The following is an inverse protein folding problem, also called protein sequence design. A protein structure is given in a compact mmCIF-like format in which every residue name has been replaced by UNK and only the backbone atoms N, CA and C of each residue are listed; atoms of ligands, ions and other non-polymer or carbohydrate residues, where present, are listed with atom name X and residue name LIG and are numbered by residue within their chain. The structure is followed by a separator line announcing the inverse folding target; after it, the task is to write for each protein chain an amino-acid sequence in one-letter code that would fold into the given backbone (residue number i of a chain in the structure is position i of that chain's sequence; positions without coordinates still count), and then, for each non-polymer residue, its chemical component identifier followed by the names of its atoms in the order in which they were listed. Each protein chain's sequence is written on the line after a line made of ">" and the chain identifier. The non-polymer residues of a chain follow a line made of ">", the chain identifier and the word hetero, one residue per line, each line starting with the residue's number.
data_IF_525531001084
#
_entry.id   IF_525531001084
#
_cell.length_a   1.000
_cell.length_b   1.000
_cell.length_c   1.000
_cell.angle_alpha   90.00
_cell.angle_beta   90.00
_cell.angle_gamma   90.00
#
_symmetry.space_group_name_H-M   'P 1'
#
loop_
_entity.id
_entity.type
_entity.pdbx_description
1 polymer ?
#
# COMPACT_ATOMS: atom_id res chain seq x y z
N UNK A 1 -56.62 33.89 32.15
CA UNK A 1 -56.15 34.41 31.58
C UNK A 1 -54.48 34.27 32.01
N UNK A 2 -53.86 34.72 33.01
CA UNK A 2 -52.71 35.30 33.16
C UNK A 2 -52.06 33.95 33.31
N UNK A 3 -52.62 32.43 33.16
CA UNK A 3 -51.64 31.06 33.13
C UNK A 3 -51.08 31.18 31.39
N UNK A 4 -51.65 31.85 30.55
CA UNK A 4 -51.24 31.26 29.11
C UNK A 4 -50.32 32.39 28.59
N UNK A 5 -50.56 33.55 29.32
CA UNK A 5 -49.49 34.75 28.79
C UNK A 5 -48.10 33.82 29.52
N UNK A 6 -48.08 33.24 30.72
CA UNK A 6 -46.81 32.71 31.25
C UNK A 6 -46.07 31.62 30.65
N UNK A 7 -47.06 30.98 29.64
CA UNK A 7 -47.04 29.65 28.73
C UNK A 7 -46.47 30.21 27.76
N UNK A 8 -46.99 31.49 27.00
CA UNK A 8 -46.56 31.73 25.81
C UNK A 8 -45.27 32.42 25.83
N UNK A 9 -44.94 33.37 27.23
CA UNK A 9 -43.64 33.87 27.64
C UNK A 9 -42.51 32.91 27.39
N UNK A 10 -43.12 31.69 28.08
CA UNK A 10 -41.58 30.84 28.19
C UNK A 10 -41.35 29.87 26.88
N UNK A 11 -42.50 29.94 25.93
CA UNK A 11 -42.02 29.32 24.48
C UNK A 11 -41.34 30.25 24.01
N UNK A 12 -41.74 31.59 24.12
CA UNK A 12 -40.91 32.97 22.88
C UNK A 12 -39.71 32.86 23.41
N UNK A 13 -39.28 32.90 24.89
CA UNK A 13 -37.36 32.26 25.64
C UNK A 13 -36.94 30.76 25.10
N UNK A 14 -37.92 29.77 24.68
CA UNK A 14 -37.32 28.78 24.62
C UNK A 14 -36.94 29.03 22.77
N UNK A 15 -37.53 29.75 21.91
CA UNK A 15 -37.24 30.33 20.36
C UNK A 15 -35.82 30.75 20.04
N UNK A 16 -35.67 31.87 21.30
CA UNK A 16 -34.72 32.67 21.19
C UNK A 16 -33.33 32.17 21.56
N UNK A 17 -33.23 30.76 21.69
CA UNK A 17 -32.26 29.99 22.42
C UNK A 17 -31.62 29.52 21.44
N UNK A 18 -32.00 29.46 19.70
CA UNK A 18 -31.53 28.93 19.06
C UNK A 18 -30.32 29.83 19.22
N UNK A 19 -29.19 29.45 19.90
CA UNK A 19 -27.32 30.09 19.57
C UNK A 19 -27.31 29.61 17.66
N UNK A 20 -27.42 30.65 16.94
CA UNK A 20 -26.74 30.64 15.64
C UNK A 20 -25.30 30.42 16.09
N UNK A 21 -25.08 29.09 15.44
CA UNK A 21 -23.41 28.61 15.72
C UNK A 21 -23.31 29.05 13.90
N UNK A 22 -22.41 30.48 14.39
CA UNK A 22 -21.37 30.99 14.09
C UNK A 22 -20.80 30.36 13.28
N UNK A 23 -20.66 29.54 12.31
CA UNK A 23 -20.16 28.75 11.56
C UNK A 23 -18.65 29.87 10.74
N UNK A 24 -17.75 30.30 11.50
CA UNK A 24 -16.78 31.18 11.10
C UNK A 24 -16.26 30.29 10.49
N UNK A 25 -16.30 29.59 9.26
CA UNK A 25 -15.25 29.14 8.54
C UNK A 25 -14.53 29.71 8.41
N UNK A 26 -13.42 30.48 9.12
CA UNK A 26 -12.09 30.85 8.92
C UNK A 26 -11.34 29.94 8.58
N UNK A 27 -11.69 29.67 6.82
CA UNK A 27 -10.43 28.65 6.46
C UNK A 27 -9.64 29.92 6.12
N UNK A 28 -7.86 30.57 6.75
CA UNK A 28 -7.23 30.76 6.19
C UNK A 28 -6.91 30.11 5.58
N UNK A 29 -7.24 30.76 4.06
CA UNK A 29 -6.80 30.28 2.78
C UNK A 29 -5.03 30.50 2.84
N UNK A 30 -4.55 29.88 3.11
CA UNK A 30 -3.16 30.05 2.87
C UNK A 30 -2.56 30.20 1.43
N UNK A 31 -1.87 31.06 0.80
CA UNK A 31 -1.52 31.52 -0.70
C UNK A 31 -0.21 29.95 -0.30
N UNK A 32 -0.54 28.73 -1.72
CA UNK A 32 0.21 27.51 -1.29
C UNK A 32 1.65 28.10 -1.65
N UNK A 33 1.97 28.95 -2.87
CA UNK A 33 3.15 29.42 -2.77
C UNK A 33 3.99 30.14 -2.24
N UNK A 34 3.39 30.00 -0.52
CA UNK A 34 4.30 30.60 0.75
C UNK A 34 4.86 28.93 0.90
N UNK A 35 4.40 28.18 0.45
CA UNK A 35 5.13 26.80 1.23
C UNK A 35 6.42 26.35 -0.23
N UNK A 36 6.54 26.94 -1.34
CA UNK A 36 7.50 27.00 -2.26
C UNK A 36 8.77 26.46 -2.09
N UNK A 37 9.27 27.53 -0.63
CA UNK A 37 10.53 28.00 -0.38
C UNK A 37 10.97 26.58 0.99
N UNK A 38 10.01 25.57 1.25
CA UNK A 38 10.36 24.93 2.08
C UNK A 38 11.00 23.93 2.19
N UNK A 39 12.13 24.27 2.31
CA UNK A 39 12.86 22.47 1.90
C UNK A 39 12.74 21.57 3.19
N UNK A 40 12.95 20.38 3.17
CA UNK A 40 12.74 19.72 4.33
C UNK A 40 14.31 18.80 3.84
N UNK A 41 15.07 18.88 5.15
CA UNK A 41 16.29 17.92 5.47
C UNK A 41 16.10 17.42 6.37
N UNK A 42 16.85 16.18 6.14
CA UNK A 42 17.23 15.06 7.29
C UNK A 42 18.20 15.51 8.16
N UNK A 43 17.96 15.99 9.06
CA UNK A 43 19.12 16.48 10.29
C UNK A 43 19.40 15.42 10.96
N UNK A 44 19.00 14.06 10.82
CA UNK A 44 19.06 12.64 12.37
C UNK A 44 18.52 12.92 13.61
N UNK A 45 18.71 11.73 14.44
CA UNK A 45 19.28 10.82 14.26
C UNK A 45 18.97 10.33 12.73
N UNK A 46 20.13 9.30 11.94
CA UNK A 46 19.51 8.69 10.95
C UNK A 46 19.91 7.48 11.47
N UNK A 47 18.86 6.52 11.49
CA UNK A 47 18.20 5.27 11.31
C UNK A 47 17.82 4.79 10.25
N UNK A 48 17.96 3.28 10.42
CA UNK A 48 17.72 2.59 9.19
C UNK A 48 16.49 2.15 9.82
N UNK A 49 15.52 1.93 8.96
CA UNK A 49 14.30 1.50 9.05
C UNK A 49 13.83 0.00 8.87
N UNK A 50 12.89 -0.22 9.26
CA UNK A 50 12.06 -1.82 8.93
C UNK A 50 12.32 -1.64 7.14
N UNK A 51 13.13 -2.67 6.43
CA UNK A 51 12.84 -3.37 5.50
C UNK A 51 11.98 -4.63 5.34
N UNK A 52 10.67 -4.88 4.74
CA UNK A 52 9.91 -5.96 4.63
C UNK A 52 10.32 -6.81 3.56
N UNK A 53 11.12 -6.46 2.61
CA UNK A 53 10.73 -7.22 1.54
C UNK A 53 12.22 -6.98 0.37
N UNK A 54 12.52 -7.71 0.12
CA UNK A 54 14.00 -7.53 -0.85
C UNK A 54 13.68 -8.68 -2.15
N UNK A 55 14.42 -7.81 -3.38
CA UNK A 55 14.16 -8.52 -4.53
C UNK A 55 16.11 -8.00 -5.87
N UNK A 56 16.62 -9.24 -5.51
CA UNK A 56 17.45 -9.07 -6.97
C UNK A 56 17.40 -9.11 -7.94
N UNK A 57 18.13 -8.97 -9.24
CA UNK A 57 18.44 -8.93 -10.49
C UNK A 57 18.97 -10.09 -10.96
N UNK A 58 18.26 -11.22 -11.74
CA UNK A 58 18.90 -12.01 -12.52
C UNK A 58 20.42 -11.72 -13.24
N UNK A 59 21.31 -12.18 -13.08
CA UNK A 59 22.69 -11.49 -13.83
C UNK A 59 23.10 -10.39 -13.39
N UNK A 60 22.42 -9.43 -12.56
CA UNK A 60 23.31 -8.52 -12.46
C UNK A 60 23.54 -8.48 -10.64
N UNK A 61 24.63 -8.61 -10.02
CA UNK A 61 25.15 -8.73 -8.87
C UNK A 61 25.14 -7.63 -8.11
N UNK A 62 24.96 -6.54 -8.80
CA UNK A 62 24.81 -5.04 -7.91
C UNK A 62 23.09 -4.34 -8.36
N UNK A 63 22.43 -4.99 -8.92
CA UNK A 63 21.09 -4.34 -8.60
C UNK A 63 19.91 -5.19 -7.48
N UNK A 64 19.65 -4.39 -6.65
CA UNK A 64 18.72 -4.82 -6.47
C UNK A 64 17.63 -3.71 -5.29
N UNK A 65 16.40 -4.46 -4.99
CA UNK A 65 15.43 -3.30 -4.68
C UNK A 65 15.08 -4.06 -3.51
N UNK A 66 14.56 -2.96 -2.46
CA UNK A 66 14.31 -3.07 -0.95
C UNK A 66 12.72 -1.92 -1.02
N UNK A 67 12.11 -2.74 -0.31
CA UNK A 67 10.91 -2.18 0.36
C UNK A 67 10.68 -2.07 1.86
N UNK A 68 10.26 -0.67 2.00
CA UNK A 68 10.38 -0.30 3.37
C UNK A 68 9.10 -0.28 4.13
N UNK A 69 9.29 -0.38 5.60
CA UNK A 69 7.99 -0.15 6.03
C UNK A 69 7.67 1.38 6.80
N UNK A 70 6.94 2.30 5.69
CA UNK A 70 6.70 3.61 5.57
C UNK A 70 7.92 4.32 5.12
N UNK A 71 8.47 4.09 4.02
CA UNK A 71 9.48 4.64 2.94
C UNK A 71 9.85 4.58 1.96
N UNK A 72 8.86 3.36 0.81
CA UNK A 72 8.69 3.24 -0.46
C UNK A 72 9.35 2.37 -1.04
N UNK A 73 9.50 2.61 -2.25
CA UNK A 73 10.72 1.52 -2.97
C UNK A 73 11.72 2.22 -3.29
N UNK A 74 13.29 1.48 -2.60
CA UNK A 74 14.91 1.83 -2.69
C UNK A 74 15.20 1.05 -4.14
N UNK A 75 16.28 1.45 -4.51
CA UNK A 75 17.07 0.76 -5.32
C UNK A 75 18.88 1.21 -5.00
N UNK A 76 19.08 -0.24 -5.38
CA UNK A 76 20.44 0.06 -5.25
C UNK A 76 20.91 -0.14 -7.00
N UNK A 77 22.47 0.08 -7.43
CA UNK A 77 23.25 -0.35 -8.39
C UNK A 77 24.60 -0.51 -7.86
N UNK A 78 24.79 -0.57 -6.72
CA UNK A 78 26.59 -0.59 -6.39
C UNK A 78 26.43 -1.81 -5.46
N UNK A 79 25.51 -2.18 -5.05
CA UNK A 79 25.56 -3.65 -4.11
C UNK A 79 25.18 -3.35 -2.96
N UNK A 80 24.42 -2.46 -2.46
CA UNK A 80 23.90 -1.78 -1.54
C UNK A 80 24.89 -0.76 -0.88
N UNK A 81 25.70 -0.05 -1.57
CA UNK A 81 26.92 1.05 -0.83
C UNK A 81 25.53 2.33 -0.86
N UNK A 82 25.40 2.37 -1.82
CA UNK A 82 23.93 3.87 -2.20
C UNK A 82 22.57 3.16 -2.38
N UNK A 83 22.05 4.09 -2.18
CA UNK A 83 20.22 3.36 -2.74
C UNK A 83 19.22 5.08 -2.57
N UNK A 84 19.00 4.44 -3.83
CA UNK A 84 17.88 5.79 -4.31
C UNK A 84 16.32 5.46 -3.69
N UNK A 85 15.68 6.36 -3.42
CA UNK A 85 14.17 5.97 -3.38
C UNK A 85 13.38 6.53 -4.71
N UNK A 86 13.11 5.19 -5.42
CA UNK A 86 12.72 5.05 -6.86
C UNK A 86 10.99 5.46 -6.84
N UNK A 87 10.38 5.20 -5.69
CA UNK A 87 8.88 5.48 -5.44
C UNK A 87 8.35 6.50 -5.25
N UNK A 88 9.06 7.53 -4.87
CA UNK A 88 8.69 9.17 -4.70
C UNK A 88 8.17 9.74 -5.09
N UNK A 89 6.65 10.47 -5.45
CA UNK A 89 5.81 11.08 -6.42
C UNK A 89 4.53 10.34 -6.78
N UNK A 90 4.77 8.62 -6.34
CA UNK A 90 4.30 7.52 -6.74
C UNK A 90 3.46 7.15 -5.58
N UNK A 91 4.09 6.75 -4.82
CA UNK A 91 3.57 6.34 -3.48
C UNK A 91 4.38 5.73 -2.76
N UNK A 92 4.37 6.61 -1.31
CA UNK A 92 5.32 6.11 0.20
C UNK A 92 4.85 5.46 1.11
N UNK A 93 3.74 4.66 1.12
CA UNK A 93 3.79 3.49 2.08
C UNK A 93 4.74 2.54 2.54
N UNK A 94 3.74 1.66 3.09
CA UNK A 94 5.08 0.76 3.71
C UNK A 94 4.26 -0.47 2.26
N UNK A 95 5.82 -1.17 2.26
CA UNK A 95 5.53 -2.36 1.15
C UNK A 95 6.15 -3.35 2.13
N UNK A 96 5.03 -4.55 1.39
CA UNK A 96 4.96 -5.46 1.68
C UNK A 96 5.63 -6.61 0.59
N UNK A 97 5.76 -6.57 -0.49
CA UNK A 97 6.57 -7.19 -1.60
C UNK A 97 6.95 -6.45 -2.66
N UNK A 98 7.87 -7.19 -2.94
CA UNK A 98 8.37 -6.08 -4.71
C UNK A 98 9.02 -7.55 -5.03
N UNK A 99 8.89 -7.65 -6.16
CA UNK A 99 9.30 -8.87 -7.62
C UNK A 99 9.62 -8.13 -8.98
N UNK A 100 10.83 -8.36 -9.17
CA UNK A 100 11.72 -7.96 -10.53
C UNK A 100 11.03 -9.40 -11.21
N UNK A 101 10.65 -8.96 -12.67
CA UNK A 101 10.72 -10.14 -13.90
C UNK A 101 12.13 -10.90 -14.23
N UNK A 102 12.62 -12.08 -14.09
CA UNK A 102 13.17 -12.68 -14.67
C UNK A 102 13.39 -12.64 -15.98
N UNK A 103 11.90 -12.72 -16.82
CA UNK A 103 12.51 -12.73 -18.38
C UNK A 103 12.90 -11.18 -18.81
N UNK A 104 12.64 -10.23 -18.14
CA UNK A 104 12.37 -8.75 -18.54
C UNK A 104 12.79 -7.53 -17.24
N UNK A 105 14.24 -7.72 -16.60
CA UNK A 105 14.16 -6.88 -15.42
C UNK A 105 13.68 -5.58 -15.18
N UNK A 106 13.11 -4.77 -16.60
CA UNK A 106 12.41 -3.38 -16.64
C UNK A 106 11.14 -3.64 -15.66
N UNK A 107 10.29 -5.00 -15.73
CA UNK A 107 9.06 -5.13 -14.92
C UNK A 107 9.21 -5.55 -13.81
N UNK A 108 8.56 -4.41 -12.69
CA UNK A 108 9.23 -4.40 -11.23
C UNK A 108 7.62 -4.36 -10.95
N UNK A 109 7.07 -5.39 -10.15
CA UNK A 109 5.80 -5.46 -9.42
C UNK A 109 5.84 -5.15 -7.50
N UNK A 110 5.29 -4.21 -7.31
CA UNK A 110 4.97 -3.95 -6.02
C UNK A 110 3.75 -4.00 -5.13
N UNK A 111 3.81 -4.67 -4.33
CA UNK A 111 2.60 -4.61 -3.34
C UNK A 111 2.60 -3.87 -1.87
N UNK A 112 1.79 -2.89 -1.61
CA UNK A 112 1.44 -2.11 -0.51
C UNK A 112 1.19 -3.38 1.00
N UNK A 113 1.49 -2.60 1.90
CA UNK A 113 0.84 -2.86 3.06
C UNK A 113 1.80 -3.69 3.72
N UNK A 114 2.80 -3.49 4.94
CA UNK A 114 3.48 -4.51 5.87
C UNK A 114 3.09 -6.11 6.00
N UNK A 115 3.93 -6.57 5.90
CA UNK A 115 3.47 -8.36 5.77
C UNK A 115 4.08 -8.66 6.73
N UNK A 116 4.82 -7.65 7.89
CA UNK A 116 5.24 -8.60 9.38
C UNK A 116 4.42 -8.37 10.45
N UNK A 117 3.40 -9.51 10.91
CA UNK A 117 2.70 -9.48 11.55
C UNK A 117 2.64 -8.50 12.82
N UNK A 118 2.25 -8.02 13.60
CA UNK A 118 2.64 -7.07 14.69
C UNK A 118 1.90 -6.03 15.15
N UNK A 119 1.84 -5.14 16.32
CA UNK A 119 1.06 -4.58 16.88
C UNK A 119 0.86 -2.86 16.05
N UNK A 120 1.93 -2.68 15.47
CA UNK A 120 1.90 -1.28 14.62
C UNK A 120 2.60 -1.47 13.41
N UNK A 121 1.85 -2.38 12.28
CA UNK A 121 1.88 -2.35 10.71
C UNK A 121 1.29 -1.76 10.22
N UNK A 122 1.90 -0.91 9.11
CA UNK A 122 0.55 0.21 8.38
C UNK A 122 0.21 -0.33 7.18
N UNK A 123 -0.97 -0.43 6.64
CA UNK A 123 -1.18 -1.06 5.57
C UNK A 123 -1.27 0.20 4.24
N UNK A 124 -1.30 -0.91 2.73
CA UNK A 124 -1.54 -0.17 2.01
C UNK A 124 -2.26 0.51 0.91
N UNK A 125 -1.76 0.45 -0.22
CA UNK A 125 -3.64 0.85 -0.66
C UNK A 125 -3.55 0.11 -2.38
N UNK A 126 -3.33 -1.40 -2.16
CA UNK A 126 -2.76 -1.71 -3.62
C UNK A 126 -1.41 -2.22 -4.42
N UNK A 127 -1.63 -2.75 -5.64
CA UNK A 127 -0.55 -2.72 -6.38
C UNK A 127 0.05 -1.66 -7.39
N UNK A 128 1.30 -1.64 -7.78
CA UNK A 128 2.12 -0.99 -8.59
C UNK A 128 2.45 -1.79 -9.40
N UNK A 129 2.99 -1.29 -10.67
CA UNK A 129 3.66 -1.53 -11.94
C UNK A 129 4.76 -0.64 -12.58
N UNK A 130 5.95 -1.03 -12.23
CA UNK A 130 7.12 -0.10 -13.23
C UNK A 130 7.23 -1.41 -14.93
N UNK A 131 7.76 -0.27 -15.61
CA UNK A 131 7.93 -0.90 -17.28
C UNK A 131 9.23 -0.40 -17.87
N UNK A 132 10.02 -0.01 -16.66
CA UNK A 132 11.28 1.05 -17.03
C UNK A 132 12.21 0.80 -15.81
N UNK A 133 12.11 0.11 -15.17
CA UNK A 133 13.21 -0.64 -13.87
C UNK A 133 12.93 0.48 -13.15
N UNK A 134 11.86 1.01 -12.86
CA UNK A 134 11.34 1.62 -11.17
C UNK A 134 11.47 3.34 -11.92
N UNK A 135 11.69 3.60 -13.20
CA UNK A 135 11.72 5.18 -13.43
C UNK A 135 9.88 5.73 -12.81
N UNK A 136 9.29 4.83 -13.91
CA UNK A 136 7.83 5.40 -13.88
C UNK A 136 6.71 3.90 -13.25
N UNK A 137 5.76 4.83 -12.65
CA UNK A 137 4.66 3.48 -11.65
C UNK A 137 3.40 3.69 -12.14
N UNK A 138 2.53 2.78 -12.73
CA UNK A 138 1.41 2.57 -12.99
C UNK A 138 0.84 1.74 -11.92
N UNK A 139 -0.51 2.42 -11.10
CA UNK A 139 -1.17 1.48 -10.12
C UNK A 139 -1.92 0.95 -10.72
N UNK A 140 -2.16 -0.57 -10.56
CA UNK A 140 -2.46 -1.55 -11.32
C UNK A 140 -3.67 -2.09 -10.18
N UNK A 141 -4.29 -2.04 -9.48
CA UNK A 141 -5.33 -2.19 -8.73
C UNK A 141 -5.10 -2.93 -7.32
N UNK A 142 -6.32 -3.78 -6.83
CA UNK A 142 -6.19 -4.02 -5.36
C UNK A 142 -6.26 -3.43 -4.56
N UNK A 143 -7.09 -1.89 -4.19
CA UNK A 143 -6.79 -1.15 -3.38
C UNK A 143 -7.38 -1.39 -2.27
N UNK A 144 -8.10 -2.22 -2.27
CA UNK A 144 -8.91 -3.04 -0.52
C UNK A 144 -8.02 -4.44 -0.11
N UNK A 145 -6.92 -4.82 -0.33
CA UNK A 145 -5.55 -5.28 -0.34
C UNK A 145 -5.33 -5.49 0.88
N UNK A 146 -4.95 -4.10 1.73
CA UNK A 146 -4.72 -3.76 2.49
C UNK A 146 -3.06 -4.03 3.06
N UNK A 147 -2.57 -5.25 3.32
CA UNK A 147 -1.53 -6.08 3.32
C UNK A 147 -0.94 -7.46 2.28
N UNK A 148 -0.03 -6.94 0.89
CA UNK A 148 0.29 -7.91 0.05
C UNK A 148 1.60 -8.44 0.82
N UNK A 149 1.38 -9.89 1.47
CA UNK A 149 2.51 -10.66 1.45
C UNK A 149 3.54 -11.08 0.75
N UNK A 150 3.19 -11.70 -0.39
CA UNK A 150 3.81 -11.66 -1.76
C UNK A 150 3.54 -11.53 -3.12
N UNK A 151 4.60 -11.52 -4.20
CA UNK A 151 4.33 -11.57 -5.55
C UNK A 151 5.33 -12.25 -5.81
N UNK A 152 4.80 -12.91 -7.06
CA UNK A 152 5.76 -13.83 -7.42
C UNK A 152 5.10 -13.89 -9.21
N UNK A 153 5.92 -13.50 -10.33
CA UNK A 153 5.70 -13.33 -11.63
C UNK A 153 6.31 -14.78 -12.29
N UNK A 154 5.66 -15.07 -13.37
CA UNK A 154 5.89 -16.01 -13.82
C UNK A 154 7.15 -15.82 -14.82
N UNK A 155 8.15 -16.87 -14.62
CA UNK A 155 9.82 -16.81 -14.78
C UNK A 155 10.17 -16.10 -16.61
N UNK A 156 8.78 -16.62 -17.31
CA UNK A 156 8.96 -16.50 -18.93
C UNK A 156 7.84 -15.78 -19.18
N UNK A 157 7.01 -14.82 -18.47
CA UNK A 157 5.82 -14.19 -19.13
C UNK A 157 5.62 -13.10 -17.83
N UNK A 158 6.54 -12.06 -18.02
CA UNK A 158 6.64 -10.61 -17.40
C UNK A 158 4.91 -10.26 -16.84
N UNK A 159 3.58 -10.37 -17.80
CA UNK A 159 2.53 -10.31 -17.67
C UNK A 159 1.82 -11.36 -16.62
N UNK A 160 2.13 -12.25 -16.91
CA UNK A 160 1.65 -13.65 -15.42
C UNK A 160 1.83 -13.44 -14.06
N UNK A 161 0.97 -12.89 -13.14
CA UNK A 161 2.11 -12.30 -11.95
C UNK A 161 0.61 -13.36 -10.92
N UNK A 162 1.16 -13.84 -9.79
CA UNK A 162 0.71 -14.16 -8.66
C UNK A 162 0.61 -12.86 -7.30
N UNK A 163 -0.26 -12.57 -6.80
CA UNK A 163 -0.27 -11.64 -5.57
C UNK A 163 -0.85 -12.57 -4.06
N UNK A 164 -0.51 -12.88 -3.35
CA UNK A 164 -0.64 -13.38 -1.89
C UNK A 164 -1.30 -11.73 -1.19
N UNK A 165 -2.66 -11.71 -0.75
CA UNK A 165 -3.16 -10.94 -0.19
C UNK A 165 -3.63 -11.22 1.65
N UNK A 166 -3.38 -10.69 2.29
CA UNK A 166 -3.27 -11.33 3.72
C UNK A 166 -4.73 -10.13 4.44
N UNK A 167 -5.02 -9.30 3.53
CA UNK A 167 -6.17 -8.36 3.80
C UNK A 167 -6.01 -7.63 5.18
N UNK A 168 -7.12 -6.95 6.18
CA UNK A 168 -7.02 -6.27 6.77
C UNK A 168 -6.60 -7.50 8.28
N UNK A 169 -5.74 -6.86 9.21
CA UNK A 169 -5.11 -7.74 10.19
C UNK A 169 -6.47 -7.72 11.42
N UNK A 170 -7.08 -6.70 11.77
CA UNK A 170 -8.19 -6.50 12.74
C UNK A 170 -9.49 -6.77 12.66
N UNK A 171 -9.69 -6.97 11.30
CA UNK A 171 -11.18 -7.52 11.29
C UNK A 171 -11.33 -8.60 9.82
N UNK A 172 -12.81 -8.91 9.66
CA UNK A 172 -12.61 -9.61 8.67
C UNK A 172 -12.44 -8.83 7.58
N UNK A 173 -12.05 -9.85 6.19
CA UNK A 173 -11.79 -8.74 4.99
C UNK A 173 -12.11 -10.04 3.59
N UNK A 174 -13.02 -9.91 3.04
CA UNK A 174 -13.27 -10.72 1.65
C UNK A 174 -12.12 -10.14 0.88
N UNK A 175 -11.26 -9.25 0.83
CA UNK A 175 -9.99 -9.38 -0.36
C UNK A 175 -8.89 -10.14 0.25
N UNK A 176 -9.22 -10.71 1.09
CA UNK A 176 -8.34 -12.17 1.39
C UNK A 176 -7.64 -13.01 0.38
N UNK A 177 -6.33 -13.47 0.03
CA UNK A 177 -6.35 -14.85 -0.49
C UNK A 177 -5.23 -14.75 -1.96
N UNK A 178 -5.60 -15.31 -2.95
CA UNK A 178 -4.56 -15.28 -3.92
C UNK A 178 -4.84 -14.78 -5.21
N UNK A 179 -4.59 -13.78 -5.86
CA UNK A 179 -4.90 -13.55 -7.12
C UNK A 179 -4.01 -13.70 -8.05
N UNK A 180 -4.02 -13.63 -9.04
CA UNK A 180 -3.69 -14.14 -10.43
C UNK A 180 -4.03 -12.96 -11.41
N UNK A 181 -3.22 -12.06 -12.16
CA UNK A 181 -2.87 -11.48 -13.53
C UNK A 181 -2.56 -12.19 -14.67
N UNK A 182 -2.83 -11.95 -15.70
CA UNK A 182 -2.76 -12.61 -17.17
C UNK A 182 -2.36 -11.49 -18.23
N UNK A 183 -2.30 -10.57 -17.74
CA UNK A 183 -2.26 -9.35 -18.15
C UNK A 183 -1.18 -8.10 -18.04
N UNK A 184 -0.63 -8.38 -17.02
CA UNK A 184 0.24 -7.45 -16.17
C UNK A 184 -0.55 -6.52 -15.21
N UNK A 185 -1.14 -7.14 -14.29
CA UNK A 185 -2.31 -6.67 -13.61
C UNK A 185 -3.28 -5.71 -14.12
N UNK A 186 -3.75 -5.35 -15.56
CA UNK A 186 -4.78 -4.87 -15.66
C UNK A 186 -6.07 -5.38 -15.35
N UNK A 187 -6.06 -6.92 -15.26
CA UNK A 187 -7.41 -7.71 -14.18
C UNK A 187 -6.80 -8.40 -13.26
N UNK A 188 -7.76 -8.48 -12.66
CA UNK A 188 -7.08 -9.66 -11.22
C UNK A 188 -8.22 -10.91 -11.39
N UNK A 189 -8.02 -11.90 -11.27
CA UNK A 189 -8.89 -13.22 -10.52
C UNK A 189 -8.33 -13.41 -9.27
N UNK A 190 -9.16 -13.78 -8.24
CA UNK A 190 -8.97 -14.59 -6.94
C UNK A 190 -9.21 -15.86 -7.46
N UNK A 191 -7.72 -16.76 -6.94
CA UNK A 191 -7.78 -17.76 -7.64
C UNK A 191 -7.72 -18.93 -6.70
N UNK A 192 -8.15 -18.08 -5.39
CA UNK A 192 -8.32 -19.10 -3.87
C UNK A 192 -8.37 -18.47 -2.93
N UNK A 193 -9.31 -18.65 -2.33
CA UNK A 193 -10.12 -17.83 -1.12
C UNK A 193 -10.38 -19.39 0.31
N UNK A 194 -9.70 -18.79 1.38
CA UNK A 194 -10.35 -19.37 2.45
C UNK A 194 -11.03 -19.16 3.07
N UNK A 195 -11.13 -18.17 3.45
CA UNK A 195 -12.19 -17.31 4.46
C UNK A 195 -12.53 -15.75 4.74
N UNK A 196 -12.77 -15.25 5.10
CA UNK A 196 -12.34 -13.67 5.36
C UNK A 196 -12.32 -13.51 6.77
N UNK A 197 -11.23 -14.48 7.26
CA UNK A 197 -10.13 -14.19 8.29
C UNK A 197 -8.93 -15.23 7.95
N UNK A 198 -8.55 -16.17 6.91
CA UNK A 198 -7.62 -16.55 6.41
C UNK A 198 -7.06 -15.79 5.05
N UNK A 199 -5.74 -15.16 5.40
CA UNK A 199 -5.12 -14.49 4.25
C UNK A 199 -3.83 -15.94 3.54
N UNK A 200 -3.20 -15.41 2.71
CA UNK A 200 -2.56 -15.91 2.16
C UNK A 200 -0.83 -14.83 2.91
N UNK A 201 0.11 -15.97 3.66
CA UNK A 201 1.25 -15.24 3.88
C UNK A 201 2.31 -15.69 3.19
N UNK A 202 2.43 -16.47 2.12
CA UNK A 202 3.57 -17.00 1.50
C UNK A 202 2.95 -17.75 0.16
N UNK A 203 3.89 -17.49 -1.18
CA UNK A 203 3.66 -18.19 -2.30
C UNK A 203 4.76 -18.49 -2.80
N UNK A 204 4.85 -20.23 -3.57
CA UNK A 204 6.08 -19.98 -4.22
C UNK A 204 5.29 -20.98 -5.23
N UNK A 205 6.45 -20.45 -6.66
CA UNK A 205 6.21 -21.33 -8.07
C UNK A 205 7.33 -22.28 -8.16
N UNK A 206 6.88 -23.91 -8.43
CA UNK A 206 7.67 -24.67 -8.41
C UNK A 206 8.95 -24.24 -9.53
N UNK A 207 10.04 -24.35 -9.30
CA UNK A 207 11.01 -24.18 -9.89
C UNK A 207 11.37 -25.06 -11.57
N UNK A 208 10.25 -26.04 -11.16
CA UNK A 208 10.59 -27.06 -12.53
C UNK A 208 9.35 -26.73 -13.53
N UNK A 209 7.92 -26.52 -12.44
CA UNK A 209 6.79 -26.54 -13.81
C UNK A 209 5.77 -25.06 -13.14
N UNK A 210 6.14 -24.00 -13.39
CA UNK A 210 5.43 -23.36 -12.90
C UNK A 210 4.16 -22.89 -13.07
N UNK A 211 3.27 -24.12 -13.74
CA UNK A 211 1.73 -24.83 -13.40
C UNK A 211 1.48 -24.82 -11.95
N UNK A 212 2.45 -25.13 -11.18
CA UNK A 212 1.86 -25.33 -9.43
C UNK A 212 3.01 -24.23 -8.93
N UNK A 213 2.32 -24.27 -7.66
CA UNK A 213 1.68 -23.18 -7.09
C UNK A 213 1.38 -23.47 -5.46
N UNK A 214 2.55 -23.27 -4.65
CA UNK A 214 2.35 -23.74 -3.31
C UNK A 214 1.90 -22.22 -2.76
N UNK A 215 0.93 -21.70 -1.82
CA UNK A 215 0.27 -21.11 -1.41
C UNK A 215 0.06 -20.91 0.55
N UNK A 216 0.64 -20.42 1.23
CA UNK A 216 0.52 -20.67 2.66
C UNK A 216 -0.69 -20.24 3.14
N UNK A 217 -1.74 -20.64 3.45
CA UNK A 217 -2.47 -19.37 4.14
C UNK A 217 -2.74 -19.53 5.89
N UNK A 218 -2.56 -18.25 6.25
CA UNK A 218 -2.70 -18.08 7.47
C UNK A 218 -4.51 -17.33 7.82
N UNK A 219 -4.41 -17.73 8.96
CA UNK A 219 -6.13 -17.36 9.83
C UNK A 219 -5.60 -16.19 11.50
N UNK A 220 -6.02 -15.28 10.91
CA UNK A 220 -5.84 -14.01 11.68
C UNK A 220 -6.90 -13.20 12.56
#
# INVERSE_FOLDING_TARGET
>A
MKKYYLLSLLILIFLTSFSQRRNSSNTLSFDENLYNSIEYRLVGPFRGGRAGTVAGVIGNRNLYYMGTAGGGVWKTEDAGNSWECISDGYFGGSIGAVAVSESDPNIIYVGEGEQTLRGNVSSGMGMWRSNDAGQTWNFIGLPKSEHISRIRIHPNNPDEVYVGVIGNLWKPNKERGLYKSIDGGKSWKKILYVSDKAGVGDIILDPNNSRIIYAATWQM
#
